data_IF_314513211588
#
_entry.id   IF_314513211588
#
_cell.length_a   1.000
_cell.length_b   1.000
_cell.length_c   1.000
_cell.angle_alpha   90.00
_cell.angle_beta   90.00
_cell.angle_gamma   90.00
#
_symmetry.space_group_name_H-M   'P 1'
#
loop_
_entity.id
_entity.type
_entity.pdbx_description
1 polymer ?
#
# COMPACT_ATOMS: atom_id res chain seq x y z
N UNK A 1 17.04 15.40 -8.17
CA UNK A 1 17.92 14.80 -6.97
C UNK A 1 17.18 13.89 -6.39
N UNK A 2 17.19 12.82 -6.00
CA UNK A 2 16.62 11.64 -4.50
C UNK A 2 17.68 12.22 -3.25
N UNK A 3 16.70 12.46 -2.27
CA UNK A 3 16.69 12.61 -1.13
C UNK A 3 16.01 11.88 -0.30
N UNK A 4 17.27 11.08 0.89
CA UNK A 4 16.77 9.83 1.46
C UNK A 4 17.15 11.01 2.91
N UNK A 5 15.49 10.44 3.68
CA UNK A 5 15.57 11.14 4.74
C UNK A 5 14.90 10.81 5.99
N UNK A 6 16.15 10.13 6.98
CA UNK A 6 15.29 9.11 7.95
C UNK A 6 14.33 10.15 8.99
N UNK A 7 13.11 9.56 9.21
CA UNK A 7 12.04 10.44 10.01
C UNK A 7 12.18 9.65 11.40
N UNK A 8 12.07 8.53 11.37
CA UNK A 8 12.40 7.55 12.57
C UNK A 8 13.06 6.60 12.54
N UNK A 9 13.02 6.03 13.63
CA UNK A 9 13.68 4.52 13.37
C UNK A 9 13.29 3.55 12.56
N UNK A 10 13.83 2.94 11.50
CA UNK A 10 12.58 2.24 10.64
C UNK A 10 11.88 2.91 9.90
N UNK A 11 12.24 4.01 9.74
CA UNK A 11 11.02 4.91 8.66
C UNK A 11 11.92 5.91 8.29
N UNK A 12 12.28 5.61 6.96
CA UNK A 12 12.59 6.72 5.60
C UNK A 12 12.14 6.94 4.59
N UNK A 13 11.55 8.23 4.11
CA UNK A 13 11.67 9.07 2.89
C UNK A 13 12.69 8.86 2.10
N UNK A 14 12.43 8.68 0.83
CA UNK A 14 12.73 9.13 -0.42
C UNK A 14 11.81 10.28 -0.89
N UNK A 15 12.75 11.45 -1.19
CA UNK A 15 11.54 12.80 -1.73
C UNK A 15 12.81 12.67 -3.21
N UNK A 16 11.61 13.38 -3.94
CA UNK A 16 11.79 13.65 -5.54
C UNK A 16 11.78 15.25 -5.74
N UNK A 17 12.09 16.34 -5.59
CA UNK A 17 12.05 17.49 -5.65
C UNK A 17 11.75 17.80 -7.24
N UNK A 18 10.94 17.93 -7.98
CA UNK A 18 10.48 18.05 -9.68
C UNK A 18 9.38 18.80 -9.95
N UNK A 19 9.67 19.68 -10.77
CA UNK A 19 8.47 20.92 -11.25
C UNK A 19 7.81 20.29 -13.01
N UNK A 20 8.48 19.44 -13.48
CA UNK A 20 8.30 19.25 -14.44
C UNK A 20 6.22 18.27 -14.74
N UNK A 21 5.37 17.89 -13.34
CA UNK A 21 4.47 17.68 -13.68
C UNK A 21 3.49 18.62 -12.83
N UNK A 22 2.46 18.23 -13.20
CA UNK A 22 1.63 18.79 -12.46
C UNK A 22 0.64 18.34 -11.09
N UNK A 23 0.90 17.18 -11.18
CA UNK A 23 0.67 15.88 -9.71
C UNK A 23 1.85 15.65 -8.96
N UNK A 24 1.48 15.32 -7.83
CA UNK A 24 2.32 14.75 -7.37
C UNK A 24 2.32 13.37 -6.98
N UNK A 25 3.11 12.81 -6.37
CA UNK A 25 2.79 11.21 -5.80
C UNK A 25 3.49 11.13 -4.38
N UNK A 26 3.01 9.96 -3.99
CA UNK A 26 3.12 9.62 -2.47
C UNK A 26 3.19 8.19 -2.56
N UNK A 27 3.98 7.59 -1.75
CA UNK A 27 3.17 6.42 -1.29
C UNK A 27 4.01 5.86 0.00
N UNK A 28 3.25 4.42 0.70
CA UNK A 28 3.60 3.93 1.69
C UNK A 28 3.59 2.51 1.50
N UNK A 29 5.13 2.07 1.58
CA UNK A 29 5.40 1.01 1.69
C UNK A 29 5.66 0.10 2.88
N UNK A 30 5.43 -0.92 3.47
CA UNK A 30 5.79 -2.06 3.97
C UNK A 30 6.99 -2.68 3.19
N UNK A 31 8.31 -2.74 4.04
CA UNK A 31 9.37 -3.61 3.70
C UNK A 31 9.31 -4.74 4.25
N UNK A 32 9.25 -5.96 3.67
CA UNK A 32 9.75 -7.81 4.74
C UNK A 32 10.04 -8.65 3.59
N UNK A 33 10.94 -9.67 4.25
CA UNK A 33 11.45 -10.94 3.53
C UNK A 33 10.09 -11.52 2.94
N UNK A 34 10.58 -11.79 1.45
CA UNK A 34 9.23 -12.60 0.62
C UNK A 34 9.14 -14.20 0.95
N UNK A 35 8.49 -14.29 1.69
CA UNK A 35 8.15 -15.85 2.24
C UNK A 35 6.80 -16.52 1.69
N UNK A 36 6.86 -17.95 1.87
CA UNK A 36 5.54 -18.47 1.02
C UNK A 36 4.33 -18.12 2.21
N UNK A 37 4.56 -18.54 3.77
CA UNK A 37 3.26 -17.96 4.20
C UNK A 37 3.02 -16.30 4.48
N UNK A 38 3.74 -15.67 3.95
CA UNK A 38 3.47 -14.09 3.99
C UNK A 38 3.17 -13.85 2.94
N UNK A 39 3.33 -14.14 1.86
CA UNK A 39 2.64 -14.12 0.29
C UNK A 39 1.57 -13.64 -0.10
N UNK A 40 0.43 -14.10 0.57
CA UNK A 40 -0.50 -14.07 0.42
C UNK A 40 -1.30 -13.06 1.44
N UNK A 41 -1.02 -12.94 2.77
CA UNK A 41 -1.41 -12.15 3.84
C UNK A 41 -1.09 -10.58 3.12
N UNK A 42 0.59 -10.70 3.00
CA UNK A 42 0.70 -9.31 2.63
C UNK A 42 -0.27 -8.79 0.98
N UNK A 43 0.15 -9.88 0.12
CA UNK A 43 -0.99 -9.43 -0.59
C UNK A 43 -2.22 -8.96 -0.45
N UNK A 44 -2.99 -9.23 0.41
CA UNK A 44 -4.36 -9.04 0.82
C UNK A 44 -4.59 -8.07 1.46
N UNK A 45 -3.60 -7.81 2.43
CA UNK A 45 -3.85 -6.56 3.04
C UNK A 45 -4.03 -5.52 3.24
N UNK A 46 -3.10 -4.91 2.34
CA UNK A 46 -3.61 -3.57 1.53
C UNK A 46 -5.38 -3.37 0.93
N UNK A 47 -5.50 -4.26 0.26
CA UNK A 47 -6.99 -4.44 -0.57
C UNK A 47 -8.24 -4.13 0.42
N UNK A 48 -8.08 -5.33 1.98
CA UNK A 48 -9.00 -4.78 2.67
C UNK A 48 -9.35 -3.57 3.60
N UNK A 49 -7.78 -3.36 3.78
CA UNK A 49 -7.84 -2.11 4.35
C UNK A 49 -8.19 -0.74 3.61
N UNK A 50 -7.63 -1.01 2.35
CA UNK A 50 -8.77 0.23 1.74
C UNK A 50 -9.89 0.60 1.29
N UNK A 51 -11.09 -0.76 2.13
CA UNK A 51 -12.35 -0.98 1.94
C UNK A 51 -12.69 0.31 2.90
N UNK A 52 -12.62 0.66 3.59
CA UNK A 52 -13.01 1.22 4.73
C UNK A 52 -11.93 1.42 6.41
N UNK A 53 -11.95 2.76 6.80
CA UNK A 53 -11.45 2.97 7.72
C UNK A 53 -12.24 3.29 8.73
N UNK A 54 -12.31 3.92 9.94
CA UNK A 54 -13.18 4.05 11.21
C UNK A 54 -13.99 5.36 10.51
N UNK A 55 -13.19 6.22 10.01
CA UNK A 55 -13.58 7.85 9.62
C UNK A 55 -14.03 7.58 8.21
N UNK A 56 -13.96 6.96 7.75
CA UNK A 56 -14.42 6.78 6.07
C UNK A 56 -14.67 4.96 5.90
N UNK A 57 -15.94 4.93 6.31
CA UNK A 57 -16.50 3.02 6.66
C UNK A 57 -16.37 2.70 5.53
N UNK A 58 -16.49 3.10 4.46
CA UNK A 58 -17.27 2.35 3.08
C UNK A 58 -16.19 3.05 1.86
N UNK A 59 -16.25 2.47 0.69
CA UNK A 59 -15.33 2.06 -0.50
C UNK A 59 -16.60 4.06 -1.13
N UNK A 60 -17.84 4.28 -0.88
CA UNK A 60 -18.43 5.47 -0.83
C UNK A 60 -17.68 6.65 -0.28
N UNK A 61 -17.63 6.87 0.95
CA UNK A 61 -16.97 7.71 1.76
C UNK A 61 -15.26 7.66 0.84
N UNK A 62 -15.00 6.62 0.93
CA UNK A 62 -13.50 7.27 0.27
C UNK A 62 -13.32 7.88 -0.86
N UNK A 63 -14.17 7.15 -1.86
CA UNK A 63 -14.44 7.81 -2.74
C UNK A 63 -14.56 9.53 -2.85
N UNK A 64 -15.63 9.78 -2.01
CA UNK A 64 -15.87 10.90 -1.99
C UNK A 64 -14.73 12.10 -1.23
N UNK A 65 -14.38 11.22 -0.50
CA UNK A 65 -13.41 12.21 0.23
C UNK A 65 -12.25 12.05 -0.66
N UNK A 66 -11.86 11.47 -1.93
CA UNK A 66 -10.93 11.81 -3.16
C UNK A 66 -11.43 12.81 -3.79
N UNK A 67 -12.99 12.58 -3.68
CA UNK A 67 -12.75 13.76 -4.87
C UNK A 67 -13.04 15.14 -4.17
N UNK A 68 -13.23 15.12 -2.80
CA UNK A 68 -13.07 16.61 -2.35
C UNK A 68 -11.37 16.77 -2.02
N UNK A 69 -10.39 15.87 -2.15
CA UNK A 69 -9.09 15.76 -2.92
C UNK A 69 -8.90 16.33 -3.84
N UNK A 70 -9.85 16.90 -4.69
CA UNK A 70 -9.57 17.07 -5.84
C UNK A 70 -9.22 15.97 -7.35
N UNK A 71 -10.26 14.97 -6.55
CA UNK A 71 -9.82 13.70 -7.53
C UNK A 71 -8.67 12.63 -7.58
N UNK A 72 -8.30 13.01 -6.70
CA UNK A 72 -6.91 12.20 -6.16
C UNK A 72 -7.29 10.87 -5.97
N UNK A 73 -6.07 10.46 -6.34
CA UNK A 73 -6.17 8.87 -6.87
C UNK A 73 -5.16 8.39 -5.79
N UNK A 74 -5.95 6.81 -4.69
CA UNK A 74 -5.39 5.87 -4.15
C UNK A 74 -5.29 4.13 -4.53
N UNK A 75 -4.15 3.71 -4.61
CA UNK A 75 -4.46 2.36 -4.82
C UNK A 75 -3.02 1.56 -3.93
N UNK A 76 -3.67 0.29 -4.44
CA UNK A 76 -2.80 -0.91 -3.88
C UNK A 76 -1.57 -0.98 -4.49
N UNK A 77 -0.13 -1.74 -3.59
CA UNK A 77 1.09 -1.64 -4.15
C UNK A 77 1.05 -2.79 -3.30
N UNK A 78 1.51 -3.62 -4.20
CA UNK A 78 2.58 -5.23 -4.19
C UNK A 78 3.78 -5.66 -4.96
N UNK A 79 4.50 -4.79 -4.50
CA UNK A 79 5.72 -5.59 -5.81
C UNK A 79 7.01 -6.40 -5.31
N UNK A 80 7.65 -6.81 -5.13
CA UNK A 80 8.68 -7.90 -5.68
C UNK A 80 10.21 -7.42 -5.58
N UNK A 81 11.23 -7.12 -4.72
CA UNK A 81 12.78 -6.45 -5.33
C UNK A 81 13.06 -7.46 -4.31
N UNK A 82 13.99 -8.52 -5.55
CA UNK A 82 14.98 -9.13 -4.75
C UNK A 82 14.31 -10.27 -4.00
N UNK A 83 14.47 -10.08 -2.79
CA UNK A 83 13.62 -11.12 -1.81
C UNK A 83 12.95 -10.15 -0.71
N UNK A 84 12.64 -8.88 -1.01
CA UNK A 84 12.39 -8.12 -0.15
C UNK A 84 10.66 -8.03 -1.03
N UNK A 85 9.29 -7.85 -0.18
CA UNK A 85 8.23 -7.71 -0.16
C UNK A 85 8.12 -6.40 -0.50
N UNK A 86 7.48 -5.39 -0.91
CA UNK A 86 6.86 -4.05 -0.43
C UNK A 86 5.62 -4.51 -0.74
N UNK A 87 4.65 -3.81 0.00
CA UNK A 87 3.37 -3.82 0.46
C UNK A 87 2.92 -2.59 1.11
N UNK A 88 1.73 -1.88 0.19
CA UNK A 88 1.42 -0.75 0.72
C UNK A 88 0.03 0.12 0.22
N UNK A 89 0.42 1.32 0.15
CA UNK A 89 -0.53 2.18 -0.71
C UNK A 89 0.24 2.98 -1.90
N UNK A 90 0.12 3.63 -2.87
CA UNK A 90 0.49 5.12 -3.24
C UNK A 90 -1.09 6.11 -4.11
N UNK A 91 -0.84 6.99 -3.78
CA UNK A 91 -1.50 8.12 -4.67
C UNK A 91 -0.87 8.86 -5.25
N UNK A 92 -1.49 9.48 -6.41
CA UNK A 92 -1.58 10.61 -7.20
C UNK A 92 -2.36 11.70 -6.53
N UNK A 93 -1.80 13.17 -6.86
CA UNK A 93 -2.61 14.00 -5.94
C UNK A 93 -2.24 15.25 -7.43
N UNK A 94 -3.19 16.30 -7.57
CA UNK A 94 -2.63 17.73 -7.57
C UNK A 94 -1.99 18.49 -6.89
N UNK A 95 -0.59 18.90 -7.95
CA UNK A 95 0.00 20.29 -6.81
C UNK A 95 -0.98 21.00 -6.26
N UNK A 96 -0.42 21.59 -4.95
CA UNK A 96 -1.36 23.04 -4.65
C UNK A 96 -0.75 23.87 -5.38
N UNK A 97 0.47 24.26 -6.29
CA UNK A 97 0.45 25.29 -7.41
C UNK A 97 -0.42 25.62 -7.88
N UNK A 98 -1.47 24.45 -8.37
CA UNK A 98 -1.95 24.71 -9.23
C UNK A 98 -3.56 24.88 -8.59
N UNK A 99 -3.94 24.85 -7.67
CA UNK A 99 -5.24 24.94 -6.92
C UNK A 99 -5.82 26.35 -6.49
N UNK A 100 -6.79 26.70 -5.91
CA UNK A 100 -7.46 28.01 -5.37
C UNK A 100 -6.01 28.38 -4.18
N UNK A 101 -5.97 29.53 -3.94
CA UNK A 101 -5.37 29.93 -2.36
C UNK A 101 -5.89 29.75 -1.61
N UNK A 102 -5.15 28.75 -0.66
CA UNK A 102 -5.23 28.30 0.91
C UNK A 102 -5.31 27.04 0.61
N UNK A 103 -6.11 26.26 -0.57
CA UNK A 103 -6.45 24.75 -0.56
C UNK A 103 -5.26 23.69 -0.35
N UNK A 104 -5.19 22.99 0.34
CA UNK A 104 -4.45 21.68 0.75
C UNK A 104 -4.86 20.76 0.09
N UNK A 105 -3.96 20.21 -0.20
CA UNK A 105 -4.34 18.40 -0.29
C UNK A 105 -3.17 17.64 -0.29
N UNK A 106 -1.88 17.72 -0.08
CA UNK A 106 -0.90 16.75 0.81
C UNK A 106 -0.83 16.49 2.28
N UNK A 107 -1.09 17.62 2.73
CA UNK A 107 -1.53 17.03 4.14
C UNK A 107 -2.24 16.25 4.33
N UNK A 108 -3.85 16.66 3.99
CA UNK A 108 -4.78 15.34 3.96
C UNK A 108 -4.71 14.30 3.29
N UNK A 109 -3.60 14.27 2.69
CA UNK A 109 -4.13 12.85 1.82
C UNK A 109 -3.05 11.99 2.66
N UNK A 110 -2.40 12.43 3.18
CA UNK A 110 -0.76 12.12 4.13
C UNK A 110 -1.78 11.46 6.22
N UNK A 111 -2.52 12.29 6.01
CA UNK A 111 -3.65 12.06 7.20
C UNK A 111 -4.43 10.92 6.32
N UNK A 112 -5.16 10.86 5.42
CA UNK A 112 -6.18 9.60 4.95
C UNK A 112 -5.27 8.21 5.08
N UNK A 113 -3.97 8.37 4.73
CA UNK A 113 -3.00 7.28 4.46
C UNK A 113 -2.78 6.70 5.97
N UNK A 114 -2.61 7.81 7.08
CA UNK A 114 -2.84 7.15 8.06
C UNK A 114 -4.11 6.21 9.16
N UNK A 115 -5.19 7.25 8.51
CA UNK A 115 -6.24 6.64 8.80
C UNK A 115 -6.88 5.05 8.23
N UNK A 116 -6.18 4.92 7.06
CA UNK A 116 -6.73 3.83 6.19
C UNK A 116 -5.63 2.60 7.07
N UNK A 117 -3.98 3.42 7.19
CA UNK A 117 -3.35 1.89 7.86
C UNK A 117 -3.75 1.88 9.49
N UNK A 118 -3.70 2.88 10.23
CA UNK A 118 -3.84 2.49 11.34
C UNK A 118 -5.01 2.81 12.45
N UNK A 119 -6.38 3.09 11.98
CA UNK A 119 -7.37 3.21 12.08
C UNK A 119 -8.40 2.20 10.73
N UNK A 120 -8.00 1.28 10.74
CA UNK A 120 -8.64 0.73 9.84
C UNK A 120 -10.57 0.60 10.10
N UNK A 121 -11.48 -0.12 9.58
CA UNK A 121 -12.87 -0.20 9.63
C UNK A 121 -12.69 -1.88 10.58
N UNK A 122 -12.61 -1.82 11.53
CA UNK A 122 -12.84 -2.95 12.59
C UNK A 122 -14.08 -3.50 12.88
N UNK A 123 -14.29 -4.37 12.76
CA UNK A 123 -15.92 -5.16 13.46
C UNK A 123 -15.23 -6.39 14.72
N UNK A 124 -15.79 -5.94 16.00
CA UNK A 124 -15.50 -6.74 17.13
C UNK A 124 -13.97 -7.20 17.35
N UNK A 125 -13.21 -5.89 16.82
CA UNK A 125 -11.66 -5.88 17.09
C UNK A 125 -11.08 -6.92 15.62
N UNK A 126 -11.95 -6.80 14.99
CA UNK A 126 -11.22 -7.87 13.87
C UNK A 126 -11.32 -6.94 12.69
N UNK A 127 -10.94 -7.20 11.38
CA UNK A 127 -11.17 -6.92 10.05
C UNK A 127 -12.22 -7.46 9.77
N UNK A 128 -13.29 -6.37 8.91
CA UNK A 128 -14.38 -7.05 8.66
C UNK A 128 -14.56 -7.97 8.06
N UNK A 129 -15.15 -9.14 8.00
CA UNK A 129 -15.02 -10.71 7.32
C UNK A 129 -16.10 -10.60 6.10
N UNK A 130 -16.02 -9.44 5.63
CA UNK A 130 -17.23 -9.58 4.25
C UNK A 130 -16.66 -8.72 3.46
N UNK A 131 -15.49 -8.10 3.80
CA UNK A 131 -14.27 -7.11 3.40
C UNK A 131 -12.72 -7.83 3.00
N UNK A 132 -12.80 -8.72 4.00
CA UNK A 132 -11.83 -9.98 4.18
C UNK A 132 -12.37 -10.85 2.51
N UNK A 133 -13.44 -11.52 2.55
CA UNK A 133 -13.94 -12.62 2.41
C UNK A 133 -14.16 -12.03 0.42
N UNK A 134 -14.73 -10.85 0.37
CA UNK A 134 -14.68 -9.95 -0.99
C UNK A 134 -13.09 -9.83 -1.35
N UNK A 135 -12.01 -9.30 -0.81
CA UNK A 135 -10.74 -9.35 -1.64
C UNK A 135 -10.23 -10.55 -1.41
N UNK A 136 -10.31 -11.86 -0.62
CA UNK A 136 -10.03 -12.85 -1.10
C UNK A 136 -10.58 -14.12 -2.70
N UNK A 137 -11.74 -13.60 -2.78
CA UNK A 137 -12.05 -13.90 -4.20
C UNK A 137 -11.30 -12.64 -5.03
N UNK A 138 -11.24 -11.83 -5.07
CA UNK A 138 -10.62 -10.62 -5.87
C UNK A 138 -9.21 -11.19 -6.10
N UNK A 139 -8.62 -11.19 -5.49
CA UNK A 139 -7.34 -11.95 -5.13
C UNK A 139 -6.56 -13.69 -6.13
N UNK A 140 -7.57 -13.94 -5.88
CA UNK A 140 -8.01 -15.59 -6.27
C UNK A 140 -8.07 -15.67 -7.83
N UNK A 141 -8.88 -14.58 -8.68
CA UNK A 141 -9.11 -14.32 -9.36
C UNK A 141 -7.90 -13.96 -10.32
N UNK A 142 -7.54 -12.92 -9.36
CA UNK A 142 -6.04 -12.23 -10.05
C UNK A 142 -5.05 -13.31 -10.21
N UNK A 143 -5.07 -13.82 -9.21
CA UNK A 143 -3.61 -15.16 -9.58
C UNK A 143 -4.50 -15.63 -10.35
N UNK A 144 -5.28 -16.60 -10.71
CA UNK A 144 -6.06 -17.54 -11.82
C UNK A 144 -6.21 -16.70 -13.26
N UNK A 145 -6.66 -15.66 -13.09
CA UNK A 145 -6.56 -14.99 -14.42
C UNK A 145 -5.31 -14.87 -15.36
N UNK A 146 -4.08 -14.61 -14.60
CA UNK A 146 -2.87 -14.78 -14.81
C UNK A 146 -2.24 -15.52 -15.97
N UNK A 147 -2.85 -16.94 -15.95
CA UNK A 147 -2.89 -18.10 -16.79
C UNK A 147 -3.26 -18.18 -18.38
N UNK A 148 -4.26 -16.66 -17.71
CA UNK A 148 -4.62 -15.94 -19.93
C UNK A 148 -4.17 -15.39 -20.18
N UNK A 149 -3.01 -14.48 -19.51
CA UNK A 149 -1.60 -13.99 -20.69
C UNK A 149 -0.46 -14.75 -20.37
N UNK A 150 -0.42 -15.39 -21.84
CA UNK A 150 0.68 -16.47 -21.79
C UNK A 150 1.75 -16.09 -21.97
N UNK A 151 2.19 -14.73 -21.86
CA UNK A 151 3.71 -13.89 -21.46
C UNK A 151 4.31 -14.00 -20.05
N UNK A 152 3.03 -13.83 -19.52
CA UNK A 152 3.10 -13.58 -18.14
C UNK A 152 3.09 -14.81 -17.75
N UNK A 153 2.45 -15.71 -18.03
CA UNK A 153 2.37 -17.00 -17.19
C UNK A 153 4.03 -17.96 -17.57
N UNK A 154 4.63 -17.36 -18.60
CA UNK A 154 5.61 -18.35 -18.80
C UNK A 154 6.44 -17.23 -18.29
N UNK A 155 6.63 -16.31 -18.08
CA UNK A 155 7.56 -15.63 -17.39
C UNK A 155 7.72 -15.85 -15.91
N UNK A 156 6.31 -16.26 -15.03
CA UNK A 156 5.86 -17.34 -14.08
C UNK A 156 6.40 -18.20 -13.77
N UNK A 157 6.36 -19.51 -14.93
CA UNK A 157 6.81 -20.60 -14.77
C UNK A 157 8.79 -20.54 -14.86
N UNK A 158 9.16 -20.09 -15.69
CA UNK A 158 10.29 -19.47 -15.97
C UNK A 158 10.82 -19.41 -14.38
N UNK A 159 10.60 -18.73 -13.81
CA UNK A 159 11.24 -17.89 -12.64
C UNK A 159 10.71 -18.93 -11.22
N UNK A 160 10.09 -19.74 -11.83
CA UNK A 160 9.27 -20.65 -10.21
C UNK A 160 10.49 -22.03 -10.55
N UNK A 161 10.96 -22.10 -11.67
CA UNK A 161 11.77 -23.64 -12.52
C UNK A 161 13.07 -23.21 -12.14
N UNK A 162 13.73 -22.08 -12.76
CA UNK A 162 15.35 -21.23 -12.22
C UNK A 162 15.61 -20.92 -10.93
N UNK A 163 14.53 -20.32 -10.20
CA UNK A 163 14.72 -20.22 -8.72
C UNK A 163 14.04 -21.25 -7.46
N UNK A 164 14.31 -22.53 -8.42
CA UNK A 164 13.55 -23.94 -7.32
C UNK A 164 14.05 -23.42 -5.76
N UNK A 165 13.79 -23.39 -4.89
CA UNK A 165 14.07 -23.47 -3.24
C UNK A 165 14.35 -21.99 -3.00
N UNK A 166 14.43 -21.01 -3.60
CA UNK A 166 14.69 -19.75 -3.40
C UNK A 166 13.42 -18.55 -2.80
N UNK A 167 13.21 -18.01 -2.69
CA UNK A 167 12.32 -16.89 -1.85
C UNK A 167 11.41 -16.31 -3.62
N UNK A 168 12.85 -16.02 -4.65
CA UNK A 168 12.39 -15.71 -6.27
C UNK A 168 11.47 -16.56 -6.57
N UNK A 169 11.48 -17.66 -6.25
CA UNK A 169 10.34 -18.32 -6.98
C UNK A 169 9.05 -18.96 -6.45
N UNK A 170 8.70 -18.14 -5.40
CA UNK A 170 7.44 -17.77 -4.35
C UNK A 170 6.44 -16.59 -5.44
N UNK A 171 5.59 -17.72 -6.09
CA UNK A 171 4.72 -15.87 -6.70
C UNK A 171 4.53 -15.08 -5.37
N UNK A 172 4.32 -13.73 -6.42
CA UNK A 172 4.15 -12.49 -5.65
C UNK A 172 2.87 -12.21 -4.91
N UNK A 173 1.74 -12.68 -5.18
CA UNK A 173 0.68 -12.98 -4.88
C UNK A 173 0.19 -14.07 -4.08
N UNK A 174 1.17 -14.89 -3.56
CA UNK A 174 0.97 -16.05 -3.13
C UNK A 174 0.30 -17.41 -3.90
N UNK A 175 0.12 -18.14 -3.23
CA UNK A 175 -1.12 -19.63 -4.25
C UNK A 175 -2.11 -18.92 -3.63
N UNK A 176 -3.60 -19.33 -4.84
CA UNK A 176 -4.91 -19.23 -4.52
C UNK A 176 -5.81 -20.48 -3.20
N UNK A 177 -4.78 -21.53 -2.77
CA UNK A 177 -5.27 -21.85 -1.90
C UNK A 177 -5.20 -21.39 -0.26
N UNK A 178 -3.95 -20.81 -0.88
CA UNK A 178 -3.26 -20.33 0.67
C UNK A 178 -4.22 -19.26 1.06
N UNK A 179 -4.34 -18.10 -0.08
CA UNK A 179 -5.26 -17.09 0.21
C UNK A 179 -6.47 -17.26 0.82
N UNK A 180 -7.48 -18.10 -0.16
CA UNK A 180 -8.48 -19.16 0.29
C UNK A 180 -8.96 -19.67 1.95
N UNK A 181 -7.67 -19.87 2.34
CA UNK A 181 -7.30 -20.56 3.95
C UNK A 181 -7.40 -19.10 4.66
N UNK A 182 -7.44 -18.06 4.10
CA UNK A 182 -7.02 -16.80 5.31
C UNK A 182 -8.54 -16.53 5.77
N UNK A 183 -7.89 -16.31 7.64
CA UNK A 183 -9.67 -15.76 8.43
C UNK A 183 -8.94 -14.53 8.62
N UNK A 184 -10.05 -13.68 8.74
CA UNK A 184 -9.73 -12.30 9.14
C UNK A 184 -8.88 -12.25 10.94
N UNK A 185 -9.36 -13.08 11.73
CA UNK A 185 -8.52 -13.26 12.54
C UNK A 185 -6.94 -13.06 12.06
N UNK A 186 -6.52 -14.11 11.56
CA UNK A 186 -5.16 -14.29 11.17
C UNK A 186 -4.71 -13.09 10.26
N UNK A 187 -5.81 -12.21 9.52
CA UNK A 187 -4.92 -11.30 8.73
C UNK A 187 -5.10 -10.29 9.91
N UNK A 188 -5.96 -9.63 10.58
CA UNK A 188 -5.81 -9.01 11.98
C UNK A 188 -4.50 -9.09 12.84
N UNK A 189 -4.04 -10.36 13.15
CA UNK A 189 -2.91 -10.62 13.68
C UNK A 189 -1.77 -10.21 12.65
N UNK A 190 -1.94 -10.73 11.24
CA UNK A 190 -0.62 -10.00 10.48
C UNK A 190 -0.41 -8.82 10.80
N UNK A 191 -1.60 -7.95 10.15
CA UNK A 191 -1.79 -6.03 10.19
C UNK A 191 -1.39 -6.17 11.41
N UNK A 192 -1.93 -6.31 12.63
CA UNK A 192 -1.01 -5.42 13.59
C UNK A 192 0.66 -5.94 13.68
N UNK A 193 0.81 -7.08 13.48
CA UNK A 193 2.67 -7.45 13.44
C UNK A 193 3.14 -6.68 12.96
N UNK A 194 2.83 -6.61 10.82
CA UNK A 194 3.67 -5.57 10.01
C UNK A 194 3.70 -4.51 10.50
N UNK A 195 2.64 -3.52 10.90
CA UNK A 195 2.83 -2.67 11.53
C UNK A 195 3.91 -2.22 12.38
N UNK A 196 4.19 -2.87 13.73
CA UNK A 196 5.11 -3.20 14.77
C UNK A 196 6.15 -3.36 14.31
N UNK A 197 6.51 -4.49 13.50
CA UNK A 197 7.55 -4.74 13.22
C UNK A 197 8.44 -4.51 11.61
N UNK A 198 7.76 -4.25 10.61
CA UNK A 198 7.73 -4.14 9.35
C UNK A 198 8.86 -2.38 9.02
N UNK A 199 9.97 -2.60 8.68
CA UNK A 199 10.76 -1.02 8.19
C UNK A 199 9.84 -0.46 7.57
N UNK A 200 9.54 0.45 7.15
CA UNK A 200 8.63 1.89 6.33
C UNK A 200 9.68 2.21 5.43
N UNK A 201 9.20 2.42 4.37
CA UNK A 201 9.81 3.38 3.34
C UNK A 201 8.43 4.06 2.35
N UNK A 202 8.58 5.71 2.19
CA UNK A 202 7.92 6.36 2.07
C UNK A 202 8.47 6.90 0.77
N UNK A 203 7.57 7.31 -0.07
CA UNK A 203 8.74 8.17 -1.49
C UNK A 203 7.45 9.42 -1.48
N UNK A 204 7.73 9.88 -2.42
CA UNK A 204 7.56 11.62 -2.25
C UNK A 204 7.98 12.01 -3.68
N UNK A 205 7.27 12.30 -4.93
CA UNK A 205 7.34 13.02 -6.12
C UNK A 205 6.35 14.22 -6.09
N UNK A 206 7.26 15.45 -6.17
CA UNK A 206 6.61 16.52 -6.23
C UNK A 206 7.21 17.86 -6.12
N UNK A 207 6.74 19.18 -6.20
CA UNK A 207 7.10 20.70 -6.26
C UNK A 207 7.80 20.93 -4.54
N UNK A 208 7.40 20.24 -3.53
CA UNK A 208 7.56 20.42 -2.29
C UNK A 208 9.39 19.94 -1.80
N UNK A 209 9.77 20.90 -1.44
CA UNK A 209 11.60 20.16 -0.92
C UNK A 209 11.08 19.38 0.14
N UNK A 210 12.30 18.22 0.04
CA UNK A 210 12.00 16.91 0.72
C UNK A 210 12.26 17.38 2.31
N UNK A 211 12.53 18.65 2.97
CA UNK A 211 12.19 18.66 4.05
C UNK A 211 10.97 19.69 4.45
N UNK A 212 10.28 20.15 3.58
CA UNK A 212 8.61 20.41 3.85
C UNK A 212 7.88 18.95 3.75
N UNK A 213 8.42 18.24 2.58
CA UNK A 213 7.12 16.92 2.64
C UNK A 213 7.70 16.16 3.79
N UNK A 214 8.79 15.98 4.82
CA UNK A 214 9.35 15.65 5.73
C UNK A 214 8.37 16.01 6.96
N UNK A 215 8.41 17.24 6.89
CA UNK A 215 7.63 18.12 8.06
C UNK A 215 6.15 17.65 8.08
N UNK A 216 5.62 17.81 6.80
CA UNK A 216 4.05 17.48 6.29
C UNK A 216 4.09 16.07 7.06
N UNK A 217 4.50 14.89 6.76
CA UNK A 217 4.61 13.60 6.59
C UNK A 217 4.99 13.29 8.75
N UNK A 218 5.96 13.72 9.47
CA UNK A 218 6.09 13.79 10.65
C UNK A 218 5.42 14.34 11.66
N UNK A 219 4.18 15.46 11.07
CA UNK A 219 2.99 15.69 12.32
C UNK A 219 2.10 15.10 11.58
N UNK A 220 1.67 14.18 11.26
CA UNK A 220 0.30 13.21 10.61
C UNK A 220 1.34 12.01 11.19
N UNK A 221 1.96 11.68 11.74
CA UNK A 221 2.28 10.58 12.50
C UNK A 221 2.89 10.67 13.87
N UNK A 222 2.70 12.10 14.51
CA UNK A 222 2.57 12.45 15.81
C UNK A 222 1.08 12.74 16.37
N UNK A 223 0.56 12.11 15.61
CA UNK A 223 -1.16 12.34 16.28
C UNK A 223 -1.72 11.03 16.82
#
# INVERSE_FOLDING_TARGET
MIETIELAAGVTLLAVQTEKFKSGCFSFNLMRPHTKAAAPLDALLPSVLLRGSERWPDMRAISMRLDELYGATLGTLVRLRGETKLTGFYADFIEEAFLPAGEAVFAPMVEFFRDILFHPALENGLLNARYVESEKQNLIHAIESAQNDKRVYAAMRMRRIMCEGEAASIPRLGYAEDVAAITPEALTAHWRTVLRTAPIMLFYAGRRTPQEAAAKIGRASCR
#
